data_IF_026092642272
#
_entry.id   IF_026092642272
#
_cell.length_a   1.000
_cell.length_b   1.000
_cell.length_c   1.000
_cell.angle_alpha   90.00
_cell.angle_beta   90.00
_cell.angle_gamma   90.00
#
_symmetry.space_group_name_H-M   'P 1'
#
loop_
_entity.id
_entity.type
_entity.pdbx_description
1 polymer ?
#
# COMPACT_ATOMS: atom_id res chain seq x y z
N UNK A 1 -30.16 10.04 -19.56
CA UNK A 1 -31.07 9.09 -19.61
C UNK A 1 -31.03 7.85 -18.85
N UNK A 2 -31.67 7.73 -17.96
CA UNK A 2 -31.24 6.24 -17.11
C UNK A 2 -32.15 5.18 -18.04
N UNK A 3 -31.50 3.81 -17.40
CA UNK A 3 -32.44 2.86 -17.98
C UNK A 3 -31.81 1.72 -16.94
N UNK A 4 -32.70 1.41 -16.13
CA UNK A 4 -32.63 -0.20 -15.23
C UNK A 4 -32.45 -0.78 -15.61
N UNK A 5 -31.84 -2.20 -15.40
CA UNK A 5 -31.76 -3.67 -15.48
C UNK A 5 -32.16 -4.08 -14.02
N UNK A 6 -33.34 -5.25 -14.16
CA UNK A 6 -33.47 -6.25 -12.93
C UNK A 6 -32.81 -7.06 -13.52
N UNK A 7 -32.37 -7.69 -12.00
CA UNK A 7 -31.92 -9.07 -11.68
C UNK A 7 -32.34 -10.49 -12.09
N UNK A 8 -31.85 -10.83 -12.66
CA UNK A 8 -32.29 -12.37 -12.85
C UNK A 8 -31.64 -13.26 -13.76
N UNK A 9 -30.65 -14.31 -13.64
CA UNK A 9 -30.43 -15.58 -14.41
C UNK A 9 -29.02 -15.20 -15.36
N UNK A 10 -28.16 -15.31 -14.71
CA UNK A 10 -26.77 -15.79 -15.57
C UNK A 10 -26.22 -16.97 -14.79
N UNK A 11 -26.72 -18.41 -15.48
CA UNK A 11 -25.48 -19.24 -15.85
C UNK A 11 -24.41 -19.49 -15.98
N UNK A 12 -23.36 -20.41 -15.83
CA UNK A 12 -22.03 -20.05 -16.21
C UNK A 12 -22.07 -19.95 -17.79
N UNK A 13 -21.19 -19.04 -17.72
CA UNK A 13 -20.62 -18.85 -19.38
C UNK A 13 -19.29 -18.52 -18.91
N UNK A 14 -18.32 -18.98 -20.07
CA UNK A 14 -16.42 -18.89 -19.53
C UNK A 14 -15.89 -17.67 -19.77
N UNK A 15 -14.88 -17.48 -18.88
CA UNK A 15 -14.14 -16.02 -19.00
C UNK A 15 -13.51 -15.03 -19.66
N UNK A 16 -13.48 -15.55 -21.16
CA UNK A 16 -12.62 -15.19 -22.47
C UNK A 16 -13.18 -14.25 -23.16
N UNK A 17 -14.62 -14.24 -23.35
CA UNK A 17 -15.53 -13.42 -24.27
C UNK A 17 -15.54 -11.65 -23.74
N UNK A 18 -15.64 -12.24 -22.39
CA UNK A 18 -16.12 -10.65 -21.91
C UNK A 18 -15.01 -9.57 -21.57
N UNK A 19 -13.74 -10.21 -22.03
CA UNK A 19 -12.14 -9.15 -21.93
C UNK A 19 -12.20 -8.33 -23.20
N UNK A 20 -12.79 -9.71 -24.44
CA UNK A 20 -12.10 -8.25 -25.62
C UNK A 20 -13.73 -7.58 -25.80
N UNK A 21 -15.09 -8.00 -25.32
CA UNK A 21 -15.65 -6.55 -25.87
C UNK A 21 -15.65 -5.12 -24.46
N UNK A 22 -15.28 -5.45 -23.48
CA UNK A 22 -14.51 -4.79 -22.59
C UNK A 22 -13.70 -3.63 -23.43
N UNK A 23 -12.45 -4.29 -23.64
CA UNK A 23 -11.68 -3.41 -24.76
C UNK A 23 -11.75 -2.85 -25.63
N UNK A 24 -12.67 -3.30 -26.59
CA UNK A 24 -13.37 -2.38 -27.62
C UNK A 24 -14.19 -1.78 -27.15
N UNK A 25 -14.44 -1.36 -25.85
CA UNK A 25 -15.51 -0.11 -25.93
C UNK A 25 -14.52 1.01 -25.29
N UNK A 26 -13.61 0.57 -24.78
CA UNK A 26 -12.54 1.29 -24.11
C UNK A 26 -11.84 1.95 -24.85
N UNK A 27 -11.88 1.74 -26.49
CA UNK A 27 -10.95 2.21 -27.49
C UNK A 27 -11.78 3.75 -28.13
N UNK A 28 -13.07 3.62 -27.69
CA UNK A 28 -13.88 4.44 -28.20
C UNK A 28 -14.43 5.82 -27.49
N UNK A 29 -13.84 5.30 -25.92
CA UNK A 29 -14.34 6.58 -25.46
C UNK A 29 -13.46 7.47 -24.85
N UNK A 30 -11.99 7.48 -24.75
CA UNK A 30 -10.95 8.19 -24.65
C UNK A 30 -10.08 8.82 -25.43
N UNK A 31 -10.68 9.22 -26.47
CA UNK A 31 -10.87 10.53 -27.35
C UNK A 31 -9.12 11.01 -27.48
N UNK A 32 -8.05 10.00 -27.56
CA UNK A 32 -6.98 10.63 -27.56
C UNK A 32 -6.32 10.37 -29.26
N UNK A 33 -6.54 10.94 -30.42
CA UNK A 33 -5.66 10.48 -31.45
C UNK A 33 -4.31 11.36 -31.02
N UNK A 34 -2.90 10.66 -30.91
CA UNK A 34 -1.72 11.05 -30.49
C UNK A 34 -0.66 11.03 -32.19
N UNK A 35 -0.22 12.85 -32.05
CA UNK A 35 0.53 12.94 -33.18
C UNK A 35 2.07 12.15 -33.49
N UNK A 36 1.90 11.33 -35.02
CA UNK A 36 3.32 10.88 -35.00
C UNK A 36 4.25 11.99 -35.65
N UNK A 37 5.58 12.51 -34.43
CA UNK A 37 6.58 12.41 -35.04
C UNK A 37 7.94 12.25 -34.10
N UNK A 38 8.67 11.57 -34.76
CA UNK A 38 9.74 11.21 -34.25
C UNK A 38 10.92 12.38 -33.44
N UNK A 39 11.66 12.44 -32.48
CA UNK A 39 12.20 12.71 -31.86
C UNK A 39 13.37 11.90 -31.64
N UNK A 40 15.13 12.34 -32.13
CA UNK A 40 16.24 11.35 -31.84
C UNK A 40 16.72 11.35 -30.48
N UNK A 41 17.34 10.12 -30.45
CA UNK A 41 18.01 9.88 -28.78
C UNK A 41 19.72 10.03 -29.15
N UNK A 42 20.14 10.90 -28.85
CA UNK A 42 21.97 10.80 -28.99
C UNK A 42 22.57 11.55 -28.21
N UNK A 43 22.59 11.25 -27.00
CA UNK A 43 23.61 12.04 -25.93
C UNK A 43 23.84 10.46 -24.91
N UNK A 44 24.80 9.68 -25.24
CA UNK A 44 25.54 8.21 -24.48
C UNK A 44 27.28 8.59 -24.19
N UNK A 45 27.52 8.55 -23.00
CA UNK A 45 28.68 8.54 -22.60
C UNK A 45 29.32 7.08 -22.96
N UNK A 46 30.34 6.80 -23.08
CA UNK A 46 31.01 5.13 -23.27
C UNK A 46 31.72 4.95 -22.57
N UNK A 47 31.94 3.46 -22.07
CA UNK A 47 32.66 2.84 -21.36
C UNK A 47 32.92 1.22 -22.64
N UNK A 48 33.82 0.85 -22.39
CA UNK A 48 34.38 -0.23 -23.89
C UNK A 48 34.41 -1.31 -22.73
N UNK A 49 32.92 -2.53 -23.30
CA UNK A 49 33.38 -3.84 -23.12
C UNK A 49 32.80 -4.52 -24.17
N UNK A 50 34.03 -5.42 -24.29
CA UNK A 50 33.76 -6.72 -25.56
C UNK A 50 32.78 -6.92 -26.77
N UNK A 51 32.68 -6.78 -28.08
CA UNK A 51 31.71 -7.24 -29.19
C UNK A 51 31.46 -8.86 -28.96
N UNK A 52 29.37 -8.32 -29.19
CA UNK A 52 28.98 -9.28 -29.30
C UNK A 52 27.76 -9.83 -27.98
N UNK A 53 26.99 -9.21 -26.96
CA UNK A 53 25.79 -8.45 -26.58
C UNK A 53 25.24 -7.65 -27.46
N UNK A 54 24.07 -7.91 -27.84
CA UNK A 54 22.88 -7.30 -27.83
C UNK A 54 22.58 -5.90 -26.49
N UNK A 55 22.83 -5.14 -26.42
CA UNK A 55 22.24 -4.01 -25.71
C UNK A 55 21.64 -4.12 -24.83
N UNK A 56 21.21 -4.92 -23.71
CA UNK A 56 20.23 -4.53 -23.22
C UNK A 56 19.48 -3.22 -22.74
N UNK A 57 19.33 -2.70 -23.01
CA UNK A 57 19.07 -1.09 -22.52
C UNK A 57 17.97 -1.46 -21.24
N UNK A 58 18.62 -0.88 -20.26
CA UNK A 58 18.02 -1.33 -18.78
C UNK A 58 17.70 0.55 -18.30
N UNK A 59 16.08 -0.33 -18.23
CA UNK A 59 15.47 0.99 -17.73
C UNK A 59 15.74 1.50 -16.32
N UNK A 60 15.75 2.67 -16.29
CA UNK A 60 16.19 2.97 -14.40
C UNK A 60 15.03 4.12 -13.97
N UNK A 61 14.39 4.24 -14.54
CA UNK A 61 13.55 5.82 -14.40
C UNK A 61 11.72 4.67 -14.35
N UNK A 62 10.99 4.86 -13.38
CA UNK A 62 9.38 4.50 -13.33
C UNK A 62 8.64 5.00 -15.04
N UNK A 63 9.35 5.87 -14.91
CA UNK A 63 8.58 6.62 -16.36
C UNK A 63 8.40 5.78 -17.71
N UNK A 64 9.80 5.34 -18.00
CA UNK A 64 10.16 4.39 -19.02
C UNK A 64 9.35 3.13 -18.93
N UNK A 65 9.72 2.69 -17.20
CA UNK A 65 8.80 1.10 -16.89
C UNK A 65 7.23 1.78 -17.32
N UNK A 66 6.51 2.48 -16.60
CA UNK A 66 5.02 2.96 -17.60
C UNK A 66 4.96 3.28 -18.85
N UNK A 67 5.63 3.51 -19.56
CA UNK A 67 5.40 3.63 -21.41
C UNK A 67 5.96 2.31 -21.36
N UNK A 68 7.35 1.45 -21.30
CA UNK A 68 7.37 0.08 -21.84
C UNK A 68 6.13 -1.27 -21.31
N UNK A 69 5.35 -1.00 -19.86
CA UNK A 69 4.07 -1.32 -19.76
C UNK A 69 2.86 -1.19 -20.21
N UNK A 70 2.75 -0.06 -21.04
CA UNK A 70 1.90 0.18 -21.99
C UNK A 70 2.00 -0.60 -23.48
N UNK A 71 3.32 -0.72 -23.96
CA UNK A 71 3.35 -1.16 -25.21
C UNK A 71 3.76 -2.75 -24.95
N UNK A 72 3.78 -3.36 -24.09
CA UNK A 72 4.13 -5.00 -24.00
C UNK A 72 2.79 -6.03 -23.78
N UNK A 73 2.62 -6.89 -24.89
CA UNK A 73 1.57 -7.56 -24.64
C UNK A 73 1.32 -8.48 -23.28
N UNK A 74 2.67 -8.73 -22.73
CA UNK A 74 2.85 -9.33 -21.71
C UNK A 74 3.48 -8.36 -20.53
N UNK A 75 2.95 -7.68 -19.24
CA UNK A 75 3.74 -7.53 -18.34
C UNK A 75 4.49 -8.37 -17.71
N UNK A 76 5.67 -8.13 -17.81
CA UNK A 76 7.15 -8.87 -16.95
C UNK A 76 6.55 -8.80 -15.41
N UNK A 77 7.10 -9.71 -14.51
CA UNK A 77 7.33 -9.49 -13.63
C UNK A 77 8.23 -8.82 -12.70
N UNK A 78 8.19 -7.98 -12.16
CA UNK A 78 9.10 -6.74 -11.62
C UNK A 78 9.61 -7.26 -10.09
N UNK A 79 10.94 -7.26 -10.04
CA UNK A 79 11.51 -8.18 -8.89
C UNK A 79 12.39 -6.89 -7.60
N UNK A 80 12.06 -6.90 -6.64
CA UNK A 80 12.62 -6.18 -5.91
C UNK A 80 13.11 -7.02 -4.57
N UNK A 81 14.42 -6.83 -4.30
CA UNK A 81 14.85 -6.87 -3.33
C UNK A 81 14.34 -6.53 -2.17
N UNK A 82 14.05 -7.33 -0.91
CA UNK A 82 13.89 -6.53 -0.09
C UNK A 82 14.91 -6.30 0.96
N UNK A 83 16.15 -5.64 0.81
CA UNK A 83 17.14 -5.31 1.70
C UNK A 83 16.81 -4.40 3.43
N UNK A 84 15.80 -3.69 3.34
CA UNK A 84 15.16 -3.62 4.28
C UNK A 84 14.48 -3.96 5.59
N UNK A 85 13.94 -5.51 4.63
CA UNK A 85 12.98 -6.57 5.65
C UNK A 85 14.71 -7.22 6.11
N UNK A 86 14.02 -7.99 7.23
CA UNK A 86 14.48 -9.54 7.31
C UNK A 86 13.80 -10.34 8.35
N UNK A 87 14.35 -11.77 7.86
CA UNK A 87 13.45 -12.89 8.81
C UNK A 87 13.99 -13.33 10.02
N UNK A 88 13.32 -13.58 10.77
CA UNK A 88 13.32 -13.92 12.64
C UNK A 88 12.40 -15.12 12.70
N UNK A 89 13.45 -16.07 12.89
CA UNK A 89 12.68 -17.51 13.77
C UNK A 89 12.61 -17.28 15.26
N UNK A 90 11.38 -17.54 15.31
CA UNK A 90 11.28 -17.98 16.60
C UNK A 90 10.38 -19.47 17.23
N UNK A 91 11.15 -19.35 18.08
CA UNK A 91 11.37 -21.49 18.17
C UNK A 91 11.14 -21.54 19.81
N UNK A 92 9.85 -22.41 20.76
CA UNK A 92 10.03 -22.55 21.57
C UNK A 92 8.98 -22.93 22.26
N UNK A 93 8.23 -23.91 23.50
CA UNK A 93 7.21 -24.12 23.98
C UNK A 93 6.67 -22.54 24.79
N UNK A 94 5.22 -22.49 24.49
CA UNK A 94 4.37 -21.68 24.65
C UNK A 94 4.99 -20.24 23.46
N UNK A 95 5.54 -20.32 22.05
CA UNK A 95 5.95 -19.03 21.41
C UNK A 95 4.53 -18.98 20.76
N UNK A 96 3.18 -20.00 20.53
CA UNK A 96 2.17 -19.70 20.26
C UNK A 96 1.40 -18.92 20.92
N UNK A 97 0.92 -18.98 21.94
CA UNK A 97 0.50 -18.61 23.15
C UNK A 97 1.20 -16.81 23.41
N UNK A 98 2.60 -16.95 23.26
CA UNK A 98 3.05 -15.70 23.78
C UNK A 98 2.79 -14.71 22.27
N UNK A 99 2.99 -15.57 21.37
CA UNK A 99 2.64 -14.37 20.12
C UNK A 99 1.16 -13.98 19.69
N UNK A 100 0.57 -14.84 19.95
CA UNK A 100 -0.89 -14.55 20.10
C UNK A 100 -1.51 -13.69 20.90
N UNK A 101 -1.19 -13.60 22.25
CA UNK A 101 -0.88 -12.36 23.35
C UNK A 101 -0.41 -11.20 22.88
N UNK A 102 0.83 -10.73 21.50
CA UNK A 102 1.33 -9.61 21.31
C UNK A 102 0.93 -8.82 20.09
N UNK A 103 0.44 -9.85 19.40
CA UNK A 103 0.00 -9.71 17.94
C UNK A 103 -1.52 -9.16 17.81
N UNK A 104 -1.89 -8.43 16.82
CA UNK A 104 -3.16 -7.62 16.35
C UNK A 104 -4.05 -9.08 15.52
N UNK A 105 -3.03 -10.05 14.97
CA UNK A 105 -3.86 -11.26 13.84
C UNK A 105 -3.88 -12.67 14.63
N UNK A 106 -4.78 -13.18 13.95
CA UNK A 106 -4.78 -14.63 14.69
C UNK A 106 -3.27 -15.60 14.10
N UNK A 107 -2.86 -15.63 14.96
CA UNK A 107 -1.32 -16.65 14.64
C UNK A 107 -2.15 -18.50 14.29
N UNK A 108 -3.02 -18.65 14.46
CA UNK A 108 -3.65 -19.92 14.00
C UNK A 108 -4.45 -20.21 12.87
N UNK A 109 -4.51 -18.65 12.79
CA UNK A 109 -5.23 -18.73 10.96
C UNK A 109 -3.86 -19.33 9.99
N UNK A 110 -2.45 -19.15 10.38
CA UNK A 110 -1.64 -20.26 9.72
C UNK A 110 -1.91 -21.71 9.72
N UNK A 111 -3.00 -22.36 9.96
CA UNK A 111 -3.00 -23.60 9.88
C UNK A 111 -3.65 -23.79 8.53
N UNK A 112 -4.07 -22.82 8.28
CA UNK A 112 -4.69 -22.69 6.41
C UNK A 112 -4.00 -22.06 5.85
N UNK A 113 -3.16 -20.83 6.52
CA UNK A 113 -2.96 -19.48 5.63
C UNK A 113 -1.53 -19.85 5.72
N UNK A 114 -0.38 -19.48 4.62
CA UNK A 114 0.60 -19.74 4.41
C UNK A 114 1.63 -18.72 5.43
N UNK A 115 1.09 -17.68 5.41
CA UNK A 115 1.66 -16.39 5.85
C UNK A 115 0.15 -14.88 6.36
N UNK A 116 0.48 -14.50 7.40
CA UNK A 116 -0.52 -13.46 8.39
C UNK A 116 0.50 -12.01 7.75
N UNK A 117 -0.34 -10.87 7.80
CA UNK A 117 0.01 -9.48 8.02
C UNK A 117 -0.63 -9.62 9.60
N UNK A 118 0.55 -8.60 9.92
CA UNK A 118 -0.16 -8.26 11.65
C UNK A 118 0.78 -7.07 11.70
N UNK A 119 -0.01 -6.12 13.25
CA UNK A 119 0.87 -5.28 14.16
C UNK A 119 1.09 -6.06 15.46
N UNK A 120 2.02 -5.37 16.44
CA UNK A 120 2.25 -5.37 17.83
C UNK A 120 2.24 -4.03 18.39
N UNK A 121 1.65 -3.92 19.43
CA UNK A 121 0.79 -2.49 19.65
C UNK A 121 1.53 -2.05 21.15
N UNK A 122 1.26 -1.29 21.60
CA UNK A 122 1.74 -0.55 23.35
C UNK A 122 0.39 -1.09 23.46
N UNK A 123 0.90 -0.72 24.95
CA UNK A 123 -0.58 -0.48 25.87
C UNK A 123 -1.80 0.18 25.72
N UNK A 124 -1.16 1.21 24.75
CA UNK A 124 -2.26 2.28 24.29
C UNK A 124 -3.01 2.16 23.42
N UNK A 125 -2.55 0.67 22.61
CA UNK A 125 -3.46 0.39 21.16
C UNK A 125 -2.55 1.26 19.96
N UNK A 126 -1.76 1.41 20.13
CA UNK A 126 -0.88 2.24 18.92
C UNK A 126 0.04 1.22 18.48
N UNK A 127 0.45 1.31 17.14
CA UNK A 127 1.41 0.30 16.56
C UNK A 127 3.19 0.65 17.12
N UNK A 128 3.63 -0.82 17.18
CA UNK A 128 5.04 -0.32 17.73
C UNK A 128 6.34 -0.79 16.27
N UNK A 129 5.06 -2.10 15.92
CA UNK A 129 5.92 -2.77 14.75
C UNK A 129 4.69 -3.33 14.23
N UNK A 130 4.96 -3.70 12.68
CA UNK A 130 4.57 -4.38 11.35
C UNK A 130 5.01 -5.34 10.94
N UNK A 131 4.78 -6.73 10.80
CA UNK A 131 4.89 -7.82 10.80
C UNK A 131 4.24 -8.44 9.76
N UNK A 132 5.06 -9.39 9.16
CA UNK A 132 4.61 -10.76 8.04
C UNK A 132 4.79 -11.79 9.16
N UNK A 133 3.93 -13.09 9.43
CA UNK A 133 4.41 -14.23 9.99
C UNK A 133 3.73 -15.19 8.90
N UNK A 134 4.90 -16.16 8.83
CA UNK A 134 4.99 -17.18 7.73
C UNK A 134 4.94 -18.40 8.70
N UNK A 135 4.23 -19.32 7.99
CA UNK A 135 3.84 -20.97 8.84
C UNK A 135 5.71 -21.51 8.37
N UNK A 136 6.04 -21.99 9.68
CA UNK A 136 7.48 -22.84 9.51
C UNK A 136 7.74 -23.73 8.62
N UNK A 137 6.66 -24.64 8.12
CA UNK A 137 6.76 -25.46 7.39
C UNK A 137 7.50 -25.12 6.38
N UNK A 138 7.00 -24.23 5.36
CA UNK A 138 7.49 -23.83 4.33
C UNK A 138 8.19 -22.88 4.13
N UNK A 139 8.75 -22.33 5.00
CA UNK A 139 9.93 -21.43 5.22
C UNK A 139 11.15 -22.66 5.36
N UNK A 140 10.97 -23.83 6.27
CA UNK A 140 11.91 -24.48 6.96
C UNK A 140 12.22 -25.75 5.35
N UNK A 141 11.31 -25.44 4.27
CA UNK A 141 11.63 -25.82 3.14
C UNK A 141 13.37 -25.49 2.54
N UNK A 142 13.04 -24.43 2.86
CA UNK A 142 14.73 -23.31 2.23
C UNK A 142 15.89 -23.48 2.85
N UNK A 143 15.58 -23.54 4.12
CA UNK A 143 16.69 -23.27 4.84
C UNK A 143 17.13 -24.64 5.02
N UNK A 144 19.09 -23.94 5.02
CA UNK A 144 19.82 -25.34 5.42
C UNK A 144 20.12 -26.03 6.59
N UNK A 145 20.66 -27.11 6.48
CA UNK A 145 20.15 -28.05 7.80
C UNK A 145 20.86 -27.40 9.05
N UNK A 146 22.13 -26.58 8.94
CA UNK A 146 22.35 -26.34 10.23
C UNK A 146 21.14 -25.25 11.24
N UNK A 147 20.66 -24.51 9.98
CA UNK A 147 19.33 -23.32 10.41
C UNK A 147 18.58 -24.11 10.70
N UNK A 148 17.87 -25.06 10.39
CA UNK A 148 16.53 -25.66 10.53
C UNK A 148 17.11 -26.96 11.85
N UNK A 149 17.94 -27.19 12.04
CA UNK A 149 17.91 -28.09 13.67
C UNK A 149 18.55 -27.35 14.98
N UNK A 150 18.35 -25.96 14.15
CA UNK A 150 18.34 -25.04 15.46
C UNK A 150 16.84 -24.77 15.92
N UNK A 151 15.52 -25.36 15.27
CA UNK A 151 14.36 -25.34 15.81
C UNK A 151 13.89 -26.44 16.23
N UNK A 152 14.53 -27.45 16.61
CA UNK A 152 14.74 -29.09 16.38
C UNK A 152 13.86 -28.96 18.39
N UNK A 153 13.30 -29.95 18.90
CA UNK A 153 12.79 -29.89 19.96
C UNK A 153 11.35 -29.06 20.26
N UNK A 154 10.72 -28.80 20.02
CA UNK A 154 9.13 -28.19 19.62
C UNK A 154 8.76 -28.07 18.49
N UNK A 155 7.48 -27.89 18.29
CA UNK A 155 6.25 -27.90 17.55
C UNK A 155 5.97 -26.22 17.38
N UNK A 156 6.32 -25.74 17.93
CA UNK A 156 5.75 -24.46 18.17
C UNK A 156 6.85 -22.96 17.39
N UNK A 157 7.24 -23.05 16.31
CA UNK A 157 7.81 -22.53 15.24
C UNK A 157 7.28 -21.36 14.77
N UNK A 158 7.74 -20.67 14.31
CA UNK A 158 7.11 -19.06 13.62
C UNK A 158 8.19 -18.53 12.37
N UNK A 159 7.61 -17.97 11.43
CA UNK A 159 9.10 -16.88 10.91
C UNK A 159 8.44 -15.53 11.14
N UNK A 160 9.16 -14.65 11.40
CA UNK A 160 8.80 -13.00 11.56
C UNK A 160 9.79 -12.15 10.45
N UNK A 161 8.47 -11.86 9.59
CA UNK A 161 9.08 -10.85 8.48
C UNK A 161 9.38 -9.34 9.30
N UNK A 162 10.45 -8.42 9.44
CA UNK A 162 10.09 -7.22 9.87
C UNK A 162 11.05 -6.43 9.67
N UNK A 163 10.93 -4.78 9.42
CA UNK A 163 12.07 -4.47 9.29
C UNK A 163 13.18 -4.55 9.91
N UNK A 164 14.29 -4.35 9.54
CA UNK A 164 15.57 -4.56 9.79
C UNK A 164 16.39 -3.97 11.07
N UNK A 165 15.52 -2.39 10.92
CA UNK A 165 16.05 -1.25 11.96
C UNK A 165 15.17 -1.68 12.91
N UNK A 166 14.43 -2.13 13.27
CA UNK A 166 13.07 -2.09 14.12
C UNK A 166 13.52 -4.04 14.99
N UNK A 167 13.83 -4.55 14.23
CA UNK A 167 13.76 -6.22 15.10
C UNK A 167 14.62 -6.46 16.35
N UNK A 168 15.52 -5.31 16.88
CA UNK A 168 16.10 -5.68 17.98
C UNK A 168 15.12 -5.07 19.01
N UNK A 169 14.71 -4.02 18.32
CA UNK A 169 13.38 -3.59 19.52
C UNK A 169 12.01 -4.26 19.68
N UNK A 170 11.84 -4.97 18.78
CA UNK A 170 10.77 -5.94 18.30
C UNK A 170 11.39 -7.53 19.39
N UNK A 171 12.52 -8.15 19.31
CA UNK A 171 12.87 -8.78 19.95
C UNK A 171 13.32 -8.88 21.40
N UNK A 172 13.49 -7.32 21.80
CA UNK A 172 13.87 -7.06 23.21
C UNK A 172 11.83 -6.59 23.91
N UNK A 173 10.88 -6.26 23.00
CA UNK A 173 9.41 -5.99 23.27
C UNK A 173 8.80 -7.41 23.44
N UNK A 174 8.96 -8.36 22.38
CA UNK A 174 8.37 -10.26 22.84
C UNK A 174 9.40 -10.45 24.21
N UNK A 175 10.40 -10.35 24.43
CA UNK A 175 11.38 -10.88 25.63
C UNK A 175 10.60 -10.17 27.09
N UNK A 176 10.21 -9.10 26.72
CA UNK A 176 9.89 -8.67 28.37
C UNK A 176 8.38 -9.46 28.72
N UNK A 177 7.71 -10.31 27.98
CA UNK A 177 6.42 -10.70 27.98
C UNK A 177 6.66 -12.47 27.86
N UNK A 178 7.74 -12.69 28.30
CA UNK A 178 8.30 -14.26 27.96
C UNK A 178 8.08 -15.20 29.29
N UNK A 179 8.30 -14.05 30.71
CA UNK A 179 7.93 -15.20 31.76
C UNK A 179 8.31 -16.52 32.24
N UNK A 180 9.65 -16.30 31.77
CA UNK A 180 10.37 -17.68 31.81
C UNK A 180 10.26 -18.59 30.81
N UNK A 181 9.54 -18.55 29.91
CA UNK A 181 9.65 -19.48 28.74
C UNK A 181 11.41 -19.02 27.92
N UNK A 182 11.45 -20.44 27.72
CA UNK A 182 12.50 -20.46 26.91
C UNK A 182 12.15 -20.46 24.98
N UNK A 183 12.38 -19.40 24.93
CA UNK A 183 12.41 -19.22 23.26
C UNK A 183 13.37 -18.49 22.71
N UNK A 184 13.46 -19.12 21.84
CA UNK A 184 15.11 -18.72 21.01
C UNK A 184 14.42 -18.22 20.03
N UNK A 185 15.23 -17.11 19.57
CA UNK A 185 14.85 -16.16 18.29
C UNK A 185 16.31 -16.60 17.21
N UNK A 186 16.21 -16.76 16.49
CA UNK A 186 16.88 -17.28 15.18
C UNK A 186 16.76 -16.36 13.92
N UNK A 187 17.95 -15.76 13.77
CA UNK A 187 18.16 -14.95 12.52
C UNK A 187 18.41 -16.12 11.07
N UNK A 188 17.32 -15.76 10.34
CA UNK A 188 17.96 -16.50 9.33
C UNK A 188 18.38 -16.04 8.14
N UNK A 189 19.65 -16.21 7.84
CA UNK A 189 20.81 -15.14 6.93
C UNK A 189 20.86 -16.04 5.54
N UNK A 190 21.00 -17.52 5.87
CA UNK A 190 20.87 -18.07 4.83
C UNK A 190 19.46 -18.49 3.31
N UNK A 191 19.04 -17.54 3.44
CA UNK A 191 17.89 -16.81 2.40
C UNK A 191 18.17 -15.98 1.94
N UNK A 192 17.17 -15.47 0.76
CA UNK A 192 17.05 -13.87 0.26
C UNK A 192 15.93 -13.75 0.05
N UNK A 193 15.16 -12.60 0.33
CA UNK A 193 13.79 -12.25 0.10
C UNK A 193 13.65 -11.25 -0.68
N UNK A 194 12.59 -11.20 -1.33
CA UNK A 194 12.08 -10.55 -2.41
C UNK A 194 10.69 -10.31 -2.51
N UNK A 195 10.37 -9.66 -3.28
CA UNK A 195 9.15 -8.90 -3.39
C UNK A 195 8.72 -9.42 -4.64
N UNK A 196 7.82 -9.78 -5.14
CA UNK A 196 7.55 -9.76 -6.80
C UNK A 196 5.97 -9.43 -7.12
N UNK A 197 5.86 -8.45 -8.35
CA UNK A 197 4.42 -7.85 -8.85
C UNK A 197 4.47 -7.73 -9.92
N UNK A 198 3.23 -7.21 -11.01
CA UNK A 198 2.27 -6.43 -10.08
C UNK A 198 0.82 -7.42 -9.98
N UNK A 199 1.48 -9.06 -10.97
CA UNK A 199 0.65 -10.09 -10.61
C UNK A 199 1.18 -10.83 -9.82
N UNK A 200 0.14 -11.60 -9.21
CA UNK A 200 0.50 -13.01 -7.86
C UNK A 200 1.03 -13.65 -8.79
N UNK A 201 1.72 -14.76 -8.59
CA UNK A 201 2.35 -16.05 -8.73
C UNK A 201 1.15 -17.07 -8.96
N UNK A 202 0.53 -17.47 -10.00
CA UNK A 202 -0.23 -18.73 -9.79
C UNK A 202 0.68 -19.80 -9.09
N UNK A 203 -0.33 -20.58 -7.93
CA UNK A 203 0.16 -21.62 -7.47
C UNK A 203 0.35 -22.94 -8.52
N UNK A 204 0.51 -22.86 -9.50
CA UNK A 204 -0.35 -24.06 -10.42
C UNK A 204 1.48 -24.03 -11.26
N UNK A 205 2.46 -23.12 -10.94
CA UNK A 205 3.76 -23.56 -11.72
C UNK A 205 4.64 -23.75 -10.19
N UNK A 206 4.34 -25.41 -10.38
CA UNK A 206 5.44 -26.11 -9.08
C UNK A 206 6.97 -25.55 -9.34
N UNK A 207 7.77 -24.92 -9.89
CA UNK A 207 8.99 -24.30 -10.11
C UNK A 207 9.55 -23.17 -8.94
N UNK A 208 8.15 -22.49 -8.66
CA UNK A 208 8.34 -21.50 -7.37
C UNK A 208 7.74 -22.03 -6.11
N UNK A 209 8.37 -23.17 -5.28
CA UNK A 209 7.73 -23.82 -4.25
C UNK A 209 7.49 -22.73 -2.93
N UNK A 210 8.00 -21.48 -2.96
CA UNK A 210 8.04 -20.62 -1.78
C UNK A 210 7.55 -19.14 -2.33
N UNK A 211 6.77 -19.06 -3.21
CA UNK A 211 5.86 -17.70 -3.35
C UNK A 211 4.75 -17.55 -2.89
N UNK A 212 4.73 -16.19 -1.71
CA UNK A 212 3.50 -16.29 -0.92
C UNK A 212 2.97 -15.46 -1.02
N UNK A 213 1.67 -15.17 -1.30
CA UNK A 213 0.66 -14.36 -2.11
C UNK A 213 0.72 -13.45 -0.53
N UNK A 214 0.95 -11.52 -0.92
CA UNK A 214 1.01 -10.69 0.28
C UNK A 214 0.05 -11.18 1.03
N UNK A 215 -0.47 -10.90 2.22
CA UNK A 215 -1.61 -11.12 2.61
C UNK A 215 -2.23 -10.16 3.47
N UNK A 216 -1.46 -8.72 2.92
CA UNK A 216 -2.26 -7.34 3.21
C UNK A 216 -3.02 -7.25 1.60
N UNK A 217 -2.69 -7.92 1.08
CA UNK A 217 -4.23 -7.79 -0.41
C UNK A 217 -2.90 -8.75 -1.50
N UNK A 218 -4.07 -9.27 -1.99
CA UNK A 218 -3.56 -10.30 -3.35
C UNK A 218 -3.08 -9.13 -4.40
N UNK A 219 -3.61 -8.06 -4.67
CA UNK A 219 -3.12 -7.72 -5.82
C UNK A 219 -1.76 -6.91 -5.45
N UNK A 220 -1.16 -7.06 -4.58
CA UNK A 220 0.41 -6.05 -4.12
C UNK A 220 1.32 -7.65 -4.50
N UNK A 221 1.37 -8.89 -5.68
CA UNK A 221 2.14 -9.40 -5.52
C UNK A 221 2.15 -10.65 -4.96
N UNK A 222 4.01 -11.02 -4.38
CA UNK A 222 4.14 -12.16 -3.44
C UNK A 222 5.30 -11.84 -2.88
N UNK A 223 5.49 -11.96 -1.61
CA UNK A 223 6.66 -12.45 -0.96
C UNK A 223 7.57 -13.87 -1.62
N UNK A 224 9.01 -13.38 -1.90
CA UNK A 224 9.55 -15.02 -2.36
C UNK A 224 10.56 -15.01 -1.67
N UNK A 225 10.65 -16.76 -0.84
CA UNK A 225 11.76 -16.85 0.15
C UNK A 225 12.82 -17.95 -0.60
N UNK A 226 13.98 -17.97 -1.01
CA UNK A 226 14.81 -18.48 -1.72
C UNK A 226 15.71 -18.82 -0.95
N UNK A 227 16.67 -19.94 -1.16
CA UNK A 227 18.01 -19.99 -0.31
C UNK A 227 18.99 -19.05 -1.12
N UNK A 228 19.79 -18.79 -0.21
CA UNK A 228 21.13 -17.49 -0.77
C UNK A 228 21.65 -18.07 -1.72
N UNK A 229 21.87 -19.47 -2.07
CA UNK A 229 22.39 -20.42 -3.25
C UNK A 229 22.12 -19.95 -4.65
N UNK A 230 20.49 -19.75 -4.21
CA UNK A 230 20.08 -19.47 -5.59
C UNK A 230 19.78 -18.22 -6.46
N UNK A 231 19.73 -17.89 -7.49
CA UNK A 231 19.35 -16.95 -8.63
C UNK A 231 17.62 -16.81 -8.50
N UNK A 232 16.91 -15.67 -8.61
CA UNK A 232 15.37 -15.67 -9.24
C UNK A 232 15.41 -15.84 -10.40
N UNK A 233 16.30 -15.78 -11.23
CA UNK A 233 16.21 -16.24 -12.84
C UNK A 233 16.00 -17.66 -12.60
N UNK A 234 15.98 -18.46 -12.17
CA UNK A 234 16.39 -20.07 -11.96
C UNK A 234 14.24 -20.17 -11.90
N UNK A 235 13.65 -19.41 -11.29
CA UNK A 235 12.55 -19.49 -11.56
C UNK A 235 11.36 -18.85 -12.66
N UNK A 236 11.64 -17.33 -13.54
CA UNK A 236 11.21 -16.87 -14.71
C UNK A 236 12.37 -15.93 -15.48
N UNK A 237 12.39 -16.28 -16.73
CA UNK A 237 13.49 -15.94 -17.30
C UNK A 237 13.10 -13.70 -17.57
N UNK A 238 11.63 -14.10 -17.84
CA UNK A 238 10.87 -12.88 -17.94
C UNK A 238 10.62 -11.66 -16.27
N UNK A 239 12.04 -11.69 -15.97
CA UNK A 239 11.62 -10.79 -14.59
C UNK A 239 12.66 -9.62 -14.76
N UNK A 240 12.19 -8.33 -13.99
CA UNK A 240 13.12 -7.40 -14.34
C UNK A 240 13.36 -6.86 -13.05
N UNK A 241 15.10 -7.09 -12.23
CA UNK A 241 14.80 -6.58 -11.51
C UNK A 241 14.89 -4.83 -11.11
N UNK A 242 14.33 -4.58 -9.86
CA UNK A 242 13.99 -2.85 -9.92
C UNK A 242 14.74 -2.66 -8.48
N UNK A 243 14.63 -1.65 -7.98
CA UNK A 243 15.45 -0.66 -7.04
C UNK A 243 14.62 -1.14 -6.27
N UNK A 244 15.10 -1.06 -4.83
CA UNK A 244 13.99 -0.76 -3.29
C UNK A 244 12.93 0.41 -3.80
N UNK A 245 13.74 1.47 -4.69
CA UNK A 245 12.57 2.91 -4.70
C UNK A 245 11.91 2.90 -5.16
N UNK A 246 11.96 1.84 -6.51
CA UNK A 246 10.43 1.23 -6.98
C UNK A 246 9.38 0.64 -6.77
N UNK A 247 9.66 -0.43 -5.63
CA UNK A 247 9.14 -1.20 -4.47
C UNK A 247 8.64 -0.15 -4.28
N UNK A 248 8.88 1.03 -3.28
CA UNK A 248 8.59 2.06 -1.86
C UNK A 248 7.15 2.51 -3.26
N UNK A 249 7.81 3.32 -4.34
CA UNK A 249 7.03 4.15 -4.78
C UNK A 249 5.41 2.97 -5.42
N UNK A 250 5.80 1.58 -5.95
CA UNK A 250 4.25 0.87 -5.72
C UNK A 250 3.87 0.70 -4.40
N UNK A 251 4.47 0.91 -3.48
CA UNK A 251 3.67 0.77 -2.03
C UNK A 251 3.04 1.90 -1.62
N UNK A 252 3.51 2.91 -1.93
CA UNK A 252 2.62 4.46 -2.43
C UNK A 252 1.62 4.54 -2.73
N UNK A 253 1.62 4.05 -3.82
CA UNK A 253 0.64 3.76 -4.86
C UNK A 253 -0.62 3.25 -4.42
N UNK A 254 -0.39 2.15 -4.02
CA UNK A 254 -1.44 1.59 -3.32
C UNK A 254 -1.64 2.07 -1.85
N UNK A 255 -1.18 2.92 -1.40
CA UNK A 255 -0.82 3.39 0.08
C UNK A 255 -0.87 2.26 1.23
N UNK A 256 -0.41 1.32 0.70
CA UNK A 256 0.40 -0.07 1.67
C UNK A 256 1.71 0.97 2.69
N UNK A 257 1.47 0.91 3.72
CA UNK A 257 2.68 1.75 4.80
C UNK A 257 3.56 0.24 4.73
N UNK A 258 4.92 0.52 5.39
CA UNK A 258 5.60 -0.54 5.67
C UNK A 258 6.83 0.12 6.00
N UNK A 259 7.30 -0.23 7.40
CA UNK A 259 8.30 -0.37 8.10
C UNK A 259 8.51 1.38 9.06
N UNK A 260 9.23 1.16 9.83
CA UNK A 260 9.24 2.70 10.36
C UNK A 260 9.50 4.11 9.76
N UNK A 261 9.64 4.05 9.09
CA UNK A 261 9.41 5.26 8.19
C UNK A 261 8.58 5.81 7.69
N UNK A 262 7.20 4.47 7.52
CA UNK A 262 5.99 5.30 6.90
C UNK A 262 5.07 5.05 8.53
N UNK A 263 5.62 4.32 9.03
CA UNK A 263 4.77 3.79 10.16
C UNK A 263 5.85 3.79 11.84
N UNK A 264 5.65 5.29 12.24
CA UNK A 264 6.57 5.58 13.65
C UNK A 264 5.76 4.91 14.55
N UNK A 265 6.87 4.49 15.50
CA UNK A 265 6.48 3.24 16.50
C UNK A 265 5.55 4.08 17.85
N UNK A 266 4.99 3.61 18.08
CA UNK A 266 4.09 4.44 19.33
C UNK A 266 3.35 5.52 19.06
N UNK A 267 3.16 6.09 17.73
CA UNK A 267 2.58 7.18 17.41
C UNK A 267 1.10 6.82 16.91
N UNK A 268 1.22 6.01 15.85
CA UNK A 268 -0.35 5.48 14.98
C UNK A 268 -1.13 4.47 15.59
N UNK A 269 -2.42 4.65 14.96
CA UNK A 269 -3.05 3.66 15.27
C UNK A 269 -3.71 1.93 14.48
N UNK A 270 -3.88 1.05 14.39
CA UNK A 270 -4.07 0.08 13.83
C UNK A 270 -5.03 0.68 12.08
N UNK A 271 -6.17 1.24 12.57
CA UNK A 271 -7.07 1.25 11.75
C UNK A 271 -6.83 2.59 11.02
N UNK A 272 -6.27 3.31 11.58
CA UNK A 272 -6.18 4.86 10.85
C UNK A 272 -4.74 4.09 9.69
N UNK A 273 -4.37 3.10 9.61
CA UNK A 273 -3.27 2.45 9.07
C UNK A 273 -3.84 1.84 7.96
N UNK A 274 -5.37 1.30 7.73
CA UNK A 274 -5.99 0.40 7.11
C UNK A 274 -5.79 -1.05 7.65
N UNK A 275 -5.73 -1.05 8.88
CA UNK A 275 -4.83 -2.46 9.55
C UNK A 275 -6.14 -3.64 9.18
N UNK A 276 -7.27 -3.52 9.57
CA UNK A 276 -8.75 -3.99 9.07
C UNK A 276 -9.26 -4.32 7.49
N UNK A 277 -8.64 -3.55 6.70
CA UNK A 277 -8.70 -3.43 5.34
C UNK A 277 -7.13 -4.66 4.45
N UNK A 278 -6.39 -4.62 5.85
CA UNK A 278 -5.44 -5.30 4.99
C UNK A 278 -5.12 -6.79 5.74
N UNK A 279 -6.23 -7.33 6.23
CA UNK A 279 -6.44 -8.45 7.05
C UNK A 279 -5.64 -8.83 8.32
N UNK A 280 -5.17 -7.63 8.93
CA UNK A 280 -3.63 -7.01 9.75
C UNK A 280 -5.01 -7.39 11.25
N UNK A 281 -6.00 -7.60 11.15
CA UNK A 281 -6.24 -7.51 12.63
C UNK A 281 -7.86 -8.90 13.08
N UNK A 282 -7.06 -9.32 13.52
CA UNK A 282 -8.55 -10.84 14.35
C UNK A 282 -9.45 -9.97 14.79
N UNK A 283 -10.70 -9.73 14.99
CA UNK A 283 -11.51 -9.36 15.46
C UNK A 283 -12.64 -10.47 16.43
N UNK A 284 -11.75 -11.63 16.10
CA UNK A 284 -12.68 -13.01 16.39
C UNK A 284 -11.83 -13.95 17.37
N UNK A 285 -10.37 -13.46 17.78
CA UNK A 285 -9.34 -14.18 18.23
C UNK A 285 -9.46 -13.51 19.67
N UNK A 286 -8.39 -14.54 20.52
CA UNK A 286 -8.51 -14.00 22.20
C UNK A 286 -7.75 -12.78 22.58
N UNK A 287 -7.92 -12.56 23.31
CA UNK A 287 -7.01 -11.22 24.31
C UNK A 287 -5.76 -10.65 23.29
N UNK A 288 -5.15 -9.46 23.01
CA UNK A 288 -3.99 -9.29 22.81
C UNK A 288 -3.49 -7.82 23.28
N UNK A 289 -2.72 -7.42 23.24
CA UNK A 289 -2.20 -6.10 24.27
C UNK A 289 -2.53 -5.06 23.29
N UNK A 290 -3.16 -4.16 23.89
CA UNK A 290 -3.64 -3.23 23.34
C UNK A 290 -4.60 -3.16 22.46
N UNK A 291 -5.93 -4.09 22.43
CA UNK A 291 -7.04 -4.27 21.69
C UNK A 291 -8.39 -3.65 22.04
N UNK A 292 -8.51 -3.12 23.30
CA UNK A 292 -9.74 -2.44 23.82
C UNK A 292 -10.23 -1.22 22.67
N UNK A 293 -8.92 -0.21 22.78
CA UNK A 293 -9.48 0.94 21.72
C UNK A 293 -9.26 0.35 20.32
N UNK A 294 -8.74 -0.22 19.74
CA UNK A 294 -8.54 -0.87 18.40
C UNK A 294 -10.12 -1.52 17.96
N UNK A 295 -10.69 -2.95 19.10
CA UNK A 295 -11.82 -3.11 18.92
C UNK A 295 -13.44 -2.33 19.48
N UNK A 296 -13.06 -1.40 20.51
CA UNK A 296 -13.90 -0.13 20.61
C UNK A 296 -14.40 0.86 19.20
N UNK A 297 -12.97 1.03 18.66
CA UNK A 297 -13.29 1.89 17.63
C UNK A 297 -13.26 1.44 15.71
N UNK A 298 -13.27 0.30 16.04
CA UNK A 298 -14.09 -0.65 14.70
C UNK A 298 -15.81 -0.78 15.14
N UNK A 299 -16.37 -1.19 16.17
CA UNK A 299 -17.43 -1.82 16.36
C UNK A 299 -18.60 -0.52 16.78
N UNK A 300 -18.03 0.64 17.28
CA UNK A 300 -18.06 1.91 16.84
C UNK A 300 -18.16 2.59 15.24
N UNK A 301 -17.73 1.99 14.69
CA UNK A 301 -17.79 2.30 13.38
C UNK A 301 -17.41 4.15 12.87
N UNK A 302 -16.46 4.62 13.96
CA UNK A 302 -15.73 5.83 14.05
C UNK A 302 -14.33 6.22 13.86
N UNK A 303 -14.47 5.68 12.65
CA UNK A 303 -12.73 5.66 11.62
C UNK A 303 -12.58 6.92 11.21
N UNK A 304 -11.58 7.82 11.68
CA UNK A 304 -11.83 9.09 11.49
C UNK A 304 -10.52 9.25 10.72
N UNK A 305 -9.50 8.93 10.47
CA UNK A 305 -8.49 9.08 9.63
C UNK A 305 -8.27 7.62 9.07
N UNK A 306 -7.82 8.05 8.22
CA UNK A 306 -6.97 6.99 6.45
C UNK A 306 -6.01 7.30 6.01
N UNK A 307 -4.84 6.43 5.64
CA UNK A 307 -4.06 6.17 4.36
C UNK A 307 -4.56 6.46 3.46
N UNK A 308 -3.94 7.33 2.71
CA UNK A 308 -4.07 7.60 0.68
C UNK A 308 -3.06 7.82 0.29
N UNK A 309 -2.74 7.40 -0.81
CA UNK A 309 -2.17 7.38 -2.10
C UNK A 309 -1.92 9.06 -2.00
N UNK A 310 -0.85 9.95 -2.47
CA UNK A 310 -0.37 11.04 -2.66
C UNK A 310 0.27 10.77 -4.25
N UNK A 311 -0.04 11.80 -5.11
CA UNK A 311 0.71 11.97 -6.32
C UNK A 311 0.44 13.32 -6.75
N UNK A 312 1.55 14.29 -7.52
CA UNK A 312 1.85 15.36 -7.61
C UNK A 312 2.14 15.43 -9.01
N UNK A 313 2.62 16.70 -9.70
CA UNK A 313 2.69 17.11 -11.08
C UNK A 313 4.61 17.00 -10.88
N UNK A 314 5.00 15.98 -12.28
CA UNK A 314 6.33 16.28 -11.98
C UNK A 314 7.04 16.93 -13.15
N UNK A 315 6.25 17.88 -13.68
CA UNK A 315 6.15 19.72 -13.97
C UNK A 315 6.06 20.60 -13.11
N UNK A 316 6.45 20.27 -11.66
CA UNK A 316 6.66 20.98 -10.56
C UNK A 316 8.39 21.56 -10.43
N UNK A 317 8.55 22.51 -9.70
CA UNK A 317 10.08 22.50 -9.50
C UNK A 317 9.87 21.49 -8.22
N UNK A 318 11.31 20.91 -8.32
CA UNK A 318 11.61 19.91 -7.45
C UNK A 318 11.21 20.25 -5.91
N UNK A 319 10.02 19.97 -5.19
CA UNK A 319 9.50 20.09 -4.06
C UNK A 319 9.87 19.05 -3.02
N UNK A 320 10.82 20.17 -1.71
CA UNK A 320 11.20 19.66 -0.45
C UNK A 320 9.91 19.49 0.05
N UNK A 321 9.16 18.25 -0.03
CA UNK A 321 8.14 17.87 1.69
C UNK A 321 8.66 16.62 2.32
N UNK A 322 8.66 17.15 3.46
CA UNK A 322 8.73 16.26 4.53
C UNK A 322 7.57 15.83 4.94
N UNK A 323 7.80 14.65 5.69
CA UNK A 323 7.15 14.11 6.56
C UNK A 323 6.39 14.98 8.00
N UNK A 324 5.15 14.88 8.05
CA UNK A 324 4.32 15.65 9.04
C UNK A 324 4.36 17.03 8.30
N UNK A 325 4.30 17.61 7.24
CA UNK A 325 3.90 18.76 6.29
C UNK A 325 2.07 18.51 6.27
N UNK A 326 1.49 19.81 6.54
CA UNK A 326 0.15 19.63 6.54
C UNK A 326 -0.73 19.32 5.22
N UNK A 327 -1.49 18.63 5.37
CA UNK A 327 -2.18 18.47 4.18
C UNK A 327 -3.82 19.32 4.47
N UNK A 328 -3.62 20.36 3.37
CA UNK A 328 -5.07 21.22 3.52
C UNK A 328 -5.85 21.39 2.43
N UNK A 329 -7.32 21.70 2.22
CA UNK A 329 -8.27 22.09 1.47
C UNK A 329 -7.79 23.04 1.00
N UNK A 330 -7.57 23.34 -0.22
CA UNK A 330 -7.84 24.51 -1.04
C UNK A 330 -9.17 25.50 -1.55
N UNK A 331 -10.02 24.55 -1.31
CA UNK A 331 -11.50 25.34 -1.92
C UNK A 331 -11.87 25.58 -0.39
N UNK A 332 -11.16 25.58 0.65
CA UNK A 332 -11.48 26.29 2.11
C UNK A 332 -11.12 27.82 2.18
N UNK A 333 -11.75 28.92 2.13
CA UNK A 333 -11.26 30.25 2.47
C UNK A 333 -9.90 30.22 3.00
N UNK A 334 -9.63 29.34 4.45
CA UNK A 334 -8.85 29.17 5.44
C UNK A 334 -7.54 28.54 5.35
N UNK A 335 -7.87 27.73 4.38
CA UNK A 335 -7.22 26.48 4.12
C UNK A 335 -6.91 25.48 5.17
N UNK A 336 -8.04 25.05 5.62
CA UNK A 336 -8.36 24.00 6.86
C UNK A 336 -7.85 22.84 6.31
N UNK A 337 -6.71 22.40 7.54
CA UNK A 337 -6.20 21.24 8.03
C UNK A 337 -7.05 20.21 7.49
N UNK A 338 -6.77 19.27 6.55
CA UNK A 338 -7.44 17.92 6.48
C UNK A 338 -6.64 16.33 7.20
N UNK A 339 -5.35 17.24 6.78
CA UNK A 339 -4.46 15.66 7.14
C UNK A 339 -3.01 16.30 7.11
N UNK A 340 -2.23 15.04 7.08
CA UNK A 340 -0.75 15.27 6.95
C UNK A 340 0.12 14.29 6.31
N UNK A 341 1.38 14.77 6.20
CA UNK A 341 1.87 13.99 4.73
C UNK A 341 2.65 12.86 5.49
N UNK A 342 2.73 11.59 5.59
CA UNK A 342 3.50 10.30 6.43
C UNK A 342 4.83 10.38 5.32
N UNK A 343 4.73 10.15 4.23
CA UNK A 343 6.21 9.75 3.39
C UNK A 343 5.68 10.63 2.12
N UNK A 344 7.51 10.92 1.63
CA UNK A 344 6.69 11.73 -0.01
C UNK A 344 8.27 11.33 -0.43
N UNK A 345 8.50 10.88 -1.80
CA UNK A 345 9.29 11.07 -2.81
C UNK A 345 9.10 11.28 -3.90
N UNK A 346 10.16 12.84 -3.55
CA UNK A 346 10.45 13.55 -5.02
C UNK A 346 10.27 12.92 -6.65
N UNK A 347 11.53 11.91 -6.25
CA UNK A 347 11.68 11.67 -8.09
C UNK A 347 10.37 10.72 -8.74
N UNK A 348 9.71 10.56 -7.77
CA UNK A 348 8.61 9.02 -8.40
C UNK A 348 6.81 9.87 -7.92
N UNK A 349 7.47 11.77 -7.61
CA UNK A 349 6.17 12.23 -7.43
C UNK A 349 5.02 11.35 -6.98
N UNK A 350 5.41 10.73 -5.89
CA UNK A 350 4.80 9.81 -5.15
C UNK A 350 5.09 9.98 -3.66
N UNK A 351 3.58 9.77 -2.81
CA UNK A 351 3.62 9.70 -1.51
C UNK A 351 2.47 9.14 -0.84
N UNK A 352 2.62 9.52 0.72
CA UNK A 352 0.93 8.58 1.01
C UNK A 352 1.01 9.73 2.34
N UNK A 353 -0.30 10.12 2.29
CA UNK A 353 -1.08 10.99 3.31
C UNK A 353 -1.91 10.28 4.73
N UNK A 354 -2.04 10.85 6.17
CA UNK A 354 -2.81 10.13 6.99
C UNK A 354 -4.07 10.97 6.42
N UNK A 355 -4.82 11.34 6.40
CA UNK A 355 -6.13 12.11 5.77
C UNK A 355 -7.44 12.01 6.52
N UNK A 356 -8.19 13.14 7.22
CA UNK A 356 -9.48 13.37 7.89
C UNK A 356 -10.76 12.43 6.88
N UNK A 357 -10.99 11.12 7.10
CA UNK A 357 -11.78 10.34 6.22
C UNK A 357 -13.30 11.15 6.08
N UNK A 358 -13.74 11.43 6.74
CA UNK A 358 -15.30 12.69 6.58
C UNK A 358 -15.30 13.52 5.69
N UNK A 359 -13.94 14.20 6.26
CA UNK A 359 -13.66 15.86 5.18
C UNK A 359 -13.47 15.08 3.78
N UNK A 360 -12.90 14.07 3.20
CA UNK A 360 -12.67 13.51 1.89
C UNK A 360 -14.13 13.30 1.26
N UNK A 361 -14.97 13.06 1.95
CA UNK A 361 -16.86 12.35 1.70
C UNK A 361 -17.32 13.40 1.28
N UNK A 362 -16.83 14.81 1.31
CA UNK A 362 -17.65 15.81 0.71
C UNK A 362 -16.82 16.63 -0.19
N UNK A 363 -17.75 17.02 -1.64
CA UNK A 363 -16.84 17.56 -2.51
C UNK A 363 -15.68 17.12 -3.11
N UNK A 364 -15.67 17.23 -4.44
CA UNK A 364 -13.95 17.58 -5.32
C UNK A 364 -12.91 18.49 -4.95
N UNK A 365 -12.45 18.05 -3.58
CA UNK A 365 -11.88 18.91 -3.12
C UNK A 365 -10.13 18.71 -3.60
N UNK A 366 -9.57 19.83 -3.51
CA UNK A 366 -8.08 20.34 -4.25
C UNK A 366 -7.31 20.33 -3.37
N UNK A 367 -7.01 18.97 -2.87
CA UNK A 367 -5.72 18.87 -1.76
C UNK A 367 -4.63 20.04 -2.27
N UNK A 368 -4.20 20.10 -1.29
CA UNK A 368 -2.46 20.76 -1.17
C UNK A 368 -1.61 20.18 0.05
N UNK A 369 -0.44 20.24 -0.58
CA UNK A 369 0.34 20.19 0.49
C UNK A 369 0.84 22.04 1.10
N UNK A 370 0.74 22.22 2.54
CA UNK A 370 1.48 23.42 2.69
C UNK A 370 2.52 23.12 2.85
N UNK A 371 3.32 24.01 2.35
CA UNK A 371 4.95 23.99 2.34
C UNK A 371 5.21 25.90 3.11
N UNK A 372 6.20 25.23 4.05
CA UNK A 372 6.39 26.36 4.97
C UNK A 372 7.56 27.74 3.96
N UNK A 373 7.46 29.15 4.00
CA UNK A 373 6.41 29.48 4.99
C UNK A 373 4.62 29.89 4.44
N UNK A 374 4.70 29.82 3.19
CA UNK A 374 3.31 30.09 2.76
C UNK A 374 3.89 29.31 1.21
N UNK A 375 3.98 28.41 0.83
CA UNK A 375 4.03 27.87 -0.39
C UNK A 375 2.58 26.37 -0.49
N UNK A 376 2.08 26.28 -1.12
CA UNK A 376 1.50 25.00 -1.68
C UNK A 376 1.81 24.47 -2.80
N UNK A 377 1.87 23.21 -2.63
CA UNK A 377 1.55 22.52 -4.20
C UNK A 377 0.22 22.02 -4.17
N UNK A 378 -0.38 21.65 -4.90
CA UNK A 378 -1.51 20.65 -5.20
C UNK A 378 -1.15 19.43 -5.50
N UNK A 379 -1.23 18.33 -4.90
CA UNK A 379 -1.93 17.33 -5.01
C UNK A 379 -3.22 16.27 -5.36
N UNK A 380 -2.68 15.24 -5.90
CA UNK A 380 -3.58 14.38 -6.08
C UNK A 380 -3.77 13.43 -5.26
N UNK A 381 -4.88 13.09 -4.37
CA UNK A 381 -4.56 12.17 -3.51
C UNK A 381 -6.32 11.02 -3.92
N UNK A 382 -5.85 9.93 -3.60
CA UNK A 382 -6.84 8.72 -4.13
C UNK A 382 -7.09 7.69 -3.05
N UNK A 383 -8.15 7.21 -3.04
CA UNK A 383 -8.14 5.84 -2.19
C UNK A 383 -7.32 4.78 -3.08
N UNK A 384 -6.88 3.49 -2.30
CA UNK A 384 -6.31 2.96 -2.66
C UNK A 384 -7.49 1.85 -3.46
N UNK A 385 -7.06 1.22 -4.88
CA UNK A 385 -8.34 0.32 -5.57
C UNK A 385 -8.28 -0.81 -5.11
N UNK A 386 -7.80 -1.29 -4.34
CA UNK A 386 -7.99 -2.21 -3.36
C UNK A 386 -9.19 -2.28 -2.55
N UNK A 387 -9.50 -1.46 -2.20
CA UNK A 387 -10.57 -1.29 -1.23
C UNK A 387 -11.80 -1.29 -1.82
N UNK A 388 -12.65 -1.73 -1.15
CA UNK A 388 -14.08 -2.60 -1.75
C UNK A 388 -15.23 -1.32 -2.55
N UNK A 389 -15.67 -1.83 -3.66
CA UNK A 389 -16.84 -0.31 -4.03
C UNK A 389 -17.43 0.03 -3.12
N UNK A 390 -18.09 -0.37 -1.66
CA UNK A 390 -18.51 0.36 -0.63
C UNK A 390 -17.72 1.21 -0.06
N UNK A 391 -16.28 1.07 0.20
CA UNK A 391 -15.40 1.83 1.15
C UNK A 391 -15.02 2.80 -0.35
N UNK A 392 -14.35 2.59 -1.69
CA UNK A 392 -14.30 3.52 -2.73
C UNK A 392 -15.72 4.38 -2.54
N UNK A 393 -16.65 4.15 -3.01
CA UNK A 393 -18.65 4.87 -2.83
C UNK A 393 -18.76 5.82 -2.21
N UNK A 394 -18.00 5.40 -1.04
CA UNK A 394 -18.18 6.56 0.15
C UNK A 394 -17.54 8.16 -0.15
N UNK A 395 -16.49 7.84 -1.34
CA UNK A 395 -16.02 8.75 -1.91
C UNK A 395 -16.77 9.66 -3.40
N UNK A 396 -17.88 8.72 -3.81
CA UNK A 396 -18.32 9.01 -4.98
C UNK A 396 -20.16 9.29 -4.53
N UNK A 397 -20.34 9.38 -3.32
CA UNK A 397 -21.57 9.12 -2.57
C UNK A 397 -22.55 10.59 -3.05
N UNK A 398 -23.00 10.52 -3.52
CA UNK A 398 -23.80 11.96 -4.02
C UNK A 398 -24.41 13.19 -2.84
N UNK A 399 -23.73 14.19 -3.39
CA UNK A 399 -24.41 15.45 -2.51
C UNK A 399 -25.08 14.77 -1.62
N UNK A 400 -26.60 14.83 -2.26
CA UNK A 400 -28.15 14.56 -1.38
C UNK A 400 -28.00 13.51 -0.07
N UNK A 401 -27.17 12.74 0.19
CA UNK A 401 -27.30 11.88 1.46
C UNK A 401 -26.20 12.39 2.34
N UNK A 402 -24.84 13.38 1.87
CA UNK A 402 -23.82 14.08 3.09
C UNK A 402 -24.53 14.87 3.37
N UNK A 403 -25.40 15.65 2.67
CA UNK A 403 -26.27 16.85 3.32
C UNK A 403 -27.30 16.56 4.10
N UNK A 404 -27.56 15.60 3.85
CA UNK A 404 -29.16 15.05 5.26
C UNK A 404 -28.51 14.82 6.32
N UNK A 405 -27.27 14.16 6.34
CA UNK A 405 -26.78 13.93 7.95
C UNK A 405 -25.63 15.19 8.37
N UNK A 406 -25.41 16.11 7.96
CA UNK A 406 -24.59 17.04 8.21
C UNK A 406 -25.57 18.59 8.86
N UNK A 407 -26.99 18.19 8.35
CA UNK A 407 -27.74 19.19 9.14
C UNK A 407 -28.20 19.04 10.45
N UNK A 408 -27.79 18.20 11.11
CA UNK A 408 -28.19 17.66 12.42
C UNK A 408 -26.95 18.25 13.37
N UNK A 409 -25.65 18.96 12.81
CA UNK A 409 -24.74 19.45 13.67
C UNK A 409 -24.45 21.10 12.93
N UNK A 410 -24.79 21.21 11.71
CA UNK A 410 -24.22 22.80 11.36
C UNK A 410 -25.40 23.64 10.85
N UNK A 411 -26.37 23.39 11.92
CA UNK A 411 -27.81 24.74 11.26
C UNK A 411 -27.28 26.01 11.90
N UNK A 412 -26.12 26.24 11.67
CA UNK A 412 -26.40 28.28 11.24
C UNK A 412 -26.28 28.66 9.94
N UNK A 413 -27.62 28.82 9.42
CA UNK A 413 -27.94 29.74 8.56
C UNK A 413 -27.01 30.26 7.43
N UNK A 414 -26.57 30.15 6.66
CA UNK A 414 -26.41 30.70 5.00
C UNK A 414 -27.29 30.82 4.23
N UNK A 415 -27.98 32.27 4.21
CA UNK A 415 -28.68 31.93 2.40
C UNK A 415 -28.32 31.66 1.44
N UNK A 416 -29.30 30.98 0.76
CA UNK A 416 -28.71 30.61 -0.43
C UNK A 416 -28.88 31.30 -1.70
N UNK A 417 -29.19 32.64 -1.26
CA UNK A 417 -28.00 34.24 -2.19
C UNK A 417 -26.38 34.26 -1.46
N UNK A 418 -26.19 34.23 -0.37
CA UNK A 418 -24.80 34.23 -0.06
C UNK A 418 -24.32 33.09 -0.78
N UNK A 419 -24.81 31.90 -0.78
CA UNK A 419 -23.83 30.66 -1.65
C UNK A 419 -23.40 31.13 -3.22
N UNK A 420 -24.62 31.45 -4.07
CA UNK A 420 -24.59 32.28 -5.33
C UNK A 420 -23.87 33.21 -5.07
N UNK A 421 -23.66 33.98 -4.68
CA UNK A 421 -22.82 35.02 -4.52
C UNK A 421 -21.46 34.65 -4.89
N UNK A 422 -21.40 33.74 -3.51
CA UNK A 422 -19.65 33.31 -3.46
C UNK A 422 -19.05 32.38 -4.79
N UNK A 423 -20.34 31.24 -5.34
CA UNK A 423 -19.53 30.84 -6.58
C UNK A 423 -19.52 31.64 -7.73
N UNK A 424 -20.32 32.98 -7.58
CA UNK A 424 -20.38 33.66 -8.88
C UNK A 424 -18.64 35.02 -8.26
N UNK A 425 -18.71 34.98 -7.29
CA UNK A 425 -17.30 35.92 -6.97
C UNK A 425 -15.49 34.84 -7.10
N UNK A 426 -16.13 33.46 -7.50
CA UNK A 426 -15.53 32.71 -7.40
C UNK A 426 -15.45 32.43 -8.47
N UNK A 427 -15.85 32.22 -9.55
CA UNK A 427 -15.69 32.03 -11.02
C UNK A 427 -15.43 33.34 -11.69
N UNK A 428 -15.46 34.33 -11.20
CA UNK A 428 -14.95 35.79 -11.60
C UNK A 428 -13.28 35.85 -11.38
N UNK A 429 -13.24 35.16 -10.08
CA UNK A 429 -11.35 35.00 -9.70
C UNK A 429 -10.69 33.97 -10.26
N UNK A 430 -11.45 32.69 -10.73
CA UNK A 430 -10.84 31.93 -11.53
C UNK A 430 -10.09 32.25 -12.78
N UNK A 431 -11.38 33.06 -13.56
CA UNK A 431 -11.48 33.64 -15.08
C UNK A 431 -9.88 34.23 -14.89
N UNK A 432 -10.17 35.27 -13.78
CA UNK A 432 -8.47 36.09 -13.97
C UNK A 432 -7.13 35.35 -13.37
N UNK A 433 -7.20 34.35 -13.32
CA UNK A 433 -5.96 33.46 -12.76
C UNK A 433 -5.66 32.39 -13.95
N UNK A 434 -6.33 32.57 -14.96
CA UNK A 434 -6.41 31.90 -16.46
C UNK A 434 -6.54 30.13 -16.66
N UNK A 435 -7.68 29.88 -15.35
CA UNK A 435 -8.21 28.57 -15.18
C UNK A 435 -9.22 28.38 -15.94
N UNK A 436 -9.23 27.47 -17.19
CA UNK A 436 -9.83 27.11 -18.43
C UNK A 436 -11.08 26.40 -17.52
N UNK A 437 -12.53 26.73 -17.72
CA UNK A 437 -13.48 26.52 -16.90
C UNK A 437 -13.70 24.71 -17.68
N UNK A 438 -13.29 24.28 -18.25
CA UNK A 438 -13.20 23.00 -19.08
C UNK A 438 -12.33 21.83 -18.13
N UNK A 439 -12.06 22.59 -17.16
CA UNK A 439 -11.11 21.99 -15.75
C UNK A 439 -11.84 21.03 -14.28
N UNK A 440 -13.15 22.38 -14.40
CA UNK A 440 -14.29 22.25 -13.49
C UNK A 440 -15.07 21.45 -13.70
#
# INVERSE_FOLDING_TARGET
>A
MYTLIRPGVFRQIPSIQIHKQFIRRRRKYMGFDLPTESVDPTNMIHEPFGRNQKQILRPTKYSEIQLWMLNSYHEPLLVAPLSQRQLIGISGDGANALLNGLITNDLNSLEKERIIFTYALNAKGRILFEMLIYRFEEIAKVLDTNTRQRFAGTDENYVIECDHRTAPDLIKHIRTFMLRRKINFIPLTDVNLFHIYPTPFEEEDKRVYQAFTDPRNSFLGSRLVIPKTFDVKHYTQDLIYVSNLCYRDYLNHHAIPEGPLDITPGKYYPLEFSGDLMNGISFTKGCYLGQELTTRTYYTGRIRKRLLALRWSIFSEPLVVEPGYEIVDCMDLNYKKVGKVINFHNLLSSGIGLVDYYTMRVYPRIPAIRIPPKKFEQVVMHPPFWWTVEQQEIFNDDEDKVYKRTDSCYNKKMDKADQDRIYKDMQEEYVDRGIDQAMI
#
